data_IF_869963353824
#
_entry.id   IF_869963353824
#
_cell.length_a   1.000
_cell.length_b   1.000
_cell.length_c   1.000
_cell.angle_alpha   90.00
_cell.angle_beta   90.00
_cell.angle_gamma   90.00
#
_symmetry.space_group_name_H-M   'P 1'
#
loop_
_entity.id
_entity.type
_entity.pdbx_description
1 polymer ?
#
# COMPACT_ATOMS: atom_id res chain seq x y z
N UNK A 1 3.08 -14.31 44.74
CA UNK A 1 3.75 -12.86 44.24
C UNK A 1 4.91 -12.85 43.17
N UNK A 2 5.42 -13.63 43.19
CA UNK A 2 6.63 -13.68 41.99
C UNK A 2 5.69 -14.73 41.03
N UNK A 3 5.26 -15.31 41.51
CA UNK A 3 4.86 -16.51 39.85
C UNK A 3 3.28 -15.67 39.49
N UNK A 4 2.93 -14.85 39.99
CA UNK A 4 1.58 -14.09 39.33
C UNK A 4 2.01 -13.00 38.68
N UNK A 5 3.21 -12.76 38.93
CA UNK A 5 4.00 -11.52 38.06
C UNK A 5 4.60 -12.04 37.23
N UNK A 6 4.88 -12.95 36.68
CA UNK A 6 5.74 -13.48 35.70
C UNK A 6 4.39 -13.97 34.72
N UNK A 7 3.64 -14.20 35.57
CA UNK A 7 1.89 -14.75 34.40
C UNK A 7 1.15 -13.33 34.04
N UNK A 8 0.99 -12.78 34.98
CA UNK A 8 1.29 -11.54 34.32
C UNK A 8 1.65 -10.37 33.72
N UNK A 9 2.97 -10.61 33.42
CA UNK A 9 3.78 -10.65 32.49
C UNK A 9 3.91 -11.24 30.81
N UNK A 10 3.71 -12.04 31.40
CA UNK A 10 3.54 -13.73 30.14
C UNK A 10 2.26 -12.94 28.84
N UNK A 11 0.72 -12.36 29.87
CA UNK A 11 -0.37 -12.53 29.40
C UNK A 11 -0.28 -11.31 28.87
N UNK A 12 0.26 -9.96 29.86
CA UNK A 12 0.45 -8.86 28.78
C UNK A 12 1.08 -8.51 28.03
N UNK A 13 2.39 -9.20 28.05
CA UNK A 13 3.47 -9.76 26.65
C UNK A 13 2.79 -9.74 25.84
N UNK A 14 1.75 -11.05 25.59
CA UNK A 14 1.52 -11.64 24.64
C UNK A 14 0.01 -10.81 24.18
N UNK A 15 -0.46 -10.22 24.82
CA UNK A 15 -1.90 -9.26 24.09
C UNK A 15 -0.74 -8.42 23.25
N UNK A 16 -0.04 -7.81 23.78
CA UNK A 16 0.79 -6.49 23.42
C UNK A 16 1.33 -7.22 21.89
N UNK A 17 2.03 -8.26 22.12
CA UNK A 17 2.85 -9.29 20.58
C UNK A 17 1.30 -9.47 19.45
N UNK A 18 1.01 -9.89 20.60
CA UNK A 18 -0.47 -10.82 19.38
C UNK A 18 -1.19 -9.12 18.29
N UNK A 19 -1.21 -7.69 19.45
CA UNK A 19 -1.42 -6.67 18.51
C UNK A 19 -0.42 -6.26 17.70
N UNK A 20 0.86 -6.36 18.06
CA UNK A 20 2.23 -5.86 16.84
C UNK A 20 1.97 -6.99 15.43
N UNK A 21 1.21 -8.24 15.70
CA UNK A 21 1.59 -8.99 15.02
C UNK A 21 0.57 -8.41 13.77
N UNK A 22 -0.78 -8.28 14.50
CA UNK A 22 -1.66 -7.88 13.72
C UNK A 22 -2.02 -6.44 12.63
N UNK A 23 -0.96 -5.87 13.94
CA UNK A 23 -0.13 -4.53 12.57
C UNK A 23 0.45 -4.51 11.81
N UNK A 24 1.53 -5.43 11.69
CA UNK A 24 2.36 -5.45 11.12
C UNK A 24 2.64 -6.68 10.22
N UNK A 25 2.01 -6.92 9.51
CA UNK A 25 1.14 -8.63 8.48
C UNK A 25 2.53 -8.69 8.35
N UNK A 26 3.07 -7.82 7.38
CA UNK A 26 3.50 -8.35 6.17
C UNK A 26 5.06 -8.47 6.75
N UNK A 27 5.68 -7.89 7.80
CA UNK A 27 7.04 -8.27 8.22
C UNK A 27 6.86 -8.14 9.64
N UNK A 28 6.29 -9.15 10.41
CA UNK A 28 5.97 -9.36 12.04
C UNK A 28 6.80 -10.14 13.38
N UNK A 29 8.10 -9.97 12.45
CA UNK A 29 9.53 -10.85 13.10
C UNK A 29 9.88 -9.81 13.03
N UNK A 30 9.89 -8.61 12.15
CA UNK A 30 10.95 -7.64 11.94
C UNK A 30 10.50 -6.67 12.99
N UNK A 31 9.28 -6.38 12.57
CA UNK A 31 8.73 -5.58 13.77
C UNK A 31 9.01 -5.80 15.38
N UNK A 32 8.70 -6.87 15.52
CA UNK A 32 8.69 -7.71 17.01
C UNK A 32 10.30 -7.72 17.51
N UNK A 33 11.23 -7.58 16.69
CA UNK A 33 12.27 -7.74 16.72
C UNK A 33 13.33 -5.94 16.88
N UNK A 34 12.29 -5.12 16.26
CA UNK A 34 12.68 -4.07 16.13
C UNK A 34 12.81 -3.34 18.07
N UNK A 35 13.41 -2.37 18.25
CA UNK A 35 13.76 -1.57 19.77
C UNK A 35 12.26 -1.08 20.15
N UNK A 36 11.34 -0.24 19.24
CA UNK A 36 10.14 -0.03 18.99
C UNK A 36 9.35 -1.18 19.31
N UNK A 37 9.06 -2.46 18.69
CA UNK A 37 8.51 -3.56 19.17
C UNK A 37 8.62 -4.14 20.44
N UNK A 38 10.17 -4.04 20.74
CA UNK A 38 9.85 -4.80 22.16
C UNK A 38 9.82 -3.76 23.27
N UNK A 39 10.15 -2.64 22.89
CA UNK A 39 9.78 -1.58 24.50
C UNK A 39 7.72 -1.58 24.09
N UNK A 40 6.79 -2.05 22.87
CA UNK A 40 5.83 -2.09 22.99
C UNK A 40 5.15 -3.37 24.10
N UNK A 41 6.11 -4.16 23.80
CA UNK A 41 6.04 -5.76 24.27
C UNK A 41 6.14 -5.23 25.82
N UNK A 42 7.15 -4.46 26.46
CA UNK A 42 7.58 -4.64 27.57
C UNK A 42 6.75 -3.62 28.27
N UNK A 43 6.22 -2.57 27.76
CA UNK A 43 5.18 -1.73 28.49
C UNK A 43 3.83 -2.45 28.48
N UNK A 44 3.62 -3.53 27.56
CA UNK A 44 2.21 -3.91 28.30
C UNK A 44 2.48 -5.31 29.19
N UNK A 45 3.70 -5.96 29.23
CA UNK A 45 3.84 -6.62 30.01
C UNK A 45 4.31 -6.10 31.33
N UNK A 46 4.90 -4.63 31.88
CA UNK A 46 4.65 -4.43 33.10
C UNK A 46 3.51 -3.22 33.29
N UNK A 47 2.55 -2.56 32.30
CA UNK A 47 1.61 -2.76 32.93
C UNK A 47 0.26 -3.86 33.45
N UNK A 48 1.11 -4.44 32.95
CA UNK A 48 0.07 -5.83 33.54
C UNK A 48 0.62 -6.22 34.85
N UNK A 49 1.65 -6.07 35.31
CA UNK A 49 2.15 -6.04 36.49
C UNK A 49 1.39 -5.42 37.76
N UNK A 50 2.00 -3.97 36.91
CA UNK A 50 1.27 -2.68 37.87
C UNK A 50 0.05 -2.81 38.19
N UNK A 51 -0.99 -3.37 37.32
CA UNK A 51 -2.33 -3.53 37.20
C UNK A 51 -2.77 -4.81 38.48
N UNK A 52 -1.53 -5.70 38.32
CA UNK A 52 -1.99 -7.07 39.47
C UNK A 52 -1.15 -6.54 40.62
N UNK A 53 0.06 -5.47 41.28
CA UNK A 53 -0.12 -5.19 42.16
C UNK A 53 -1.15 -4.37 42.88
N UNK A 54 -2.10 -3.51 41.81
CA UNK A 54 -2.88 -2.41 42.44
C UNK A 54 -4.16 -3.18 42.91
N UNK A 55 -4.48 -4.46 41.84
CA UNK A 55 -5.45 -5.53 42.46
C UNK A 55 -5.11 -6.19 43.67
N UNK A 56 -3.73 -6.55 44.51
CA UNK A 56 -3.48 -6.83 45.28
C UNK A 56 -3.37 -6.61 46.15
N UNK A 57 -2.96 -5.48 45.96
CA UNK A 57 -2.65 -4.15 47.54
C UNK A 57 -3.71 -3.62 47.99
N UNK A 58 -5.10 -3.45 46.97
CA UNK A 58 -6.70 -3.30 47.49
C UNK A 58 -7.31 -4.29 48.02
N UNK A 59 -6.75 -5.50 47.93
CA UNK A 59 -7.75 -6.60 48.06
C UNK A 59 -8.67 -7.46 47.70
N UNK A 60 -9.07 -6.49 45.97
CA UNK A 60 -9.61 -7.02 45.79
C UNK A 60 -10.18 -8.38 45.09
N UNK A 61 -11.39 -8.98 44.87
CA UNK A 61 -11.46 -10.61 44.80
C UNK A 61 -12.64 -10.87 43.96
N UNK A 62 -13.25 -9.61 43.40
CA UNK A 62 -13.51 -9.77 42.35
C UNK A 62 -14.98 -10.30 42.63
N UNK A 63 -15.47 -10.38 43.90
CA UNK A 63 -16.93 -11.08 44.09
C UNK A 63 -16.30 -12.27 44.43
N UNK A 64 -15.58 -13.07 44.49
CA UNK A 64 -14.84 -14.44 44.95
C UNK A 64 -15.30 -14.54 46.33
N UNK A 65 -16.03 -15.85 46.80
CA UNK A 65 -16.41 -15.84 48.22
C UNK A 65 -15.22 -16.58 48.76
N UNK A 66 -14.87 -16.08 50.48
CA UNK A 66 -13.71 -16.00 50.79
C UNK A 66 -13.48 -17.51 50.87
N UNK A 67 -14.38 -18.25 50.85
CA UNK A 67 -13.93 -19.68 51.03
C UNK A 67 -13.43 -20.42 49.66
N UNK A 68 -13.40 -19.81 48.77
CA UNK A 68 -12.86 -19.69 47.71
C UNK A 68 -11.00 -20.03 47.41
N UNK A 69 -10.50 -20.78 46.66
CA UNK A 69 -9.27 -21.58 47.17
C UNK A 69 -8.21 -20.51 46.56
N UNK A 70 -6.72 -20.38 47.37
CA UNK A 70 -6.19 -19.10 46.86
C UNK A 70 -5.97 -19.49 45.78
N UNK A 71 -5.36 -20.44 44.60
CA UNK A 71 -5.04 -20.71 43.56
C UNK A 71 -6.08 -20.29 42.49
N UNK A 72 -7.67 -20.37 43.01
CA UNK A 72 -8.41 -19.72 41.80
C UNK A 72 -8.48 -18.06 41.93
N UNK A 73 -8.56 -17.30 43.32
CA UNK A 73 -8.43 -16.42 43.68
C UNK A 73 -6.90 -15.58 42.54
N UNK A 74 -6.27 -16.30 42.92
CA UNK A 74 -4.75 -16.24 41.78
C UNK A 74 -4.73 -15.98 40.74
N UNK A 75 -5.88 -16.75 39.67
CA UNK A 75 -5.79 -17.05 38.54
C UNK A 75 -6.50 -15.56 38.22
N UNK A 76 -7.50 -15.50 38.84
CA UNK A 76 -8.73 -14.32 38.15
C UNK A 76 -8.02 -12.99 38.34
N UNK A 77 -7.31 -12.62 38.97
CA UNK A 77 -6.63 -11.43 39.30
C UNK A 77 -5.37 -11.43 38.12
N UNK A 78 -4.57 -11.98 37.83
CA UNK A 78 -3.74 -12.79 36.69
C UNK A 78 -4.35 -12.12 35.97
N UNK A 79 -5.60 -12.51 35.50
CA UNK A 79 -6.09 -12.38 34.39
C UNK A 79 -6.77 -11.22 33.75
N UNK A 80 -7.49 -10.94 34.78
CA UNK A 80 -8.31 -9.25 35.36
C UNK A 80 -7.27 -8.06 35.34
N UNK A 81 -6.17 -8.27 35.63
CA UNK A 81 -4.95 -7.39 35.94
C UNK A 81 -4.32 -7.42 34.68
N UNK A 82 -4.05 -8.58 33.52
CA UNK A 82 -3.57 -8.22 31.87
C UNK A 82 -4.41 -7.62 31.20
N UNK A 83 -5.74 -8.43 31.44
CA UNK A 83 -6.90 -8.20 30.68
C UNK A 83 -7.47 -6.42 30.79
N UNK A 84 -7.05 -6.05 31.99
CA UNK A 84 -7.61 -4.71 31.95
C UNK A 84 -7.03 -3.85 32.30
N UNK A 85 -4.99 -3.99 32.25
CA UNK A 85 -4.31 -3.27 31.59
C UNK A 85 -4.61 -3.13 30.31
N UNK A 86 -4.64 -3.91 29.78
CA UNK A 86 -4.99 -3.89 27.62
C UNK A 86 -5.72 -3.00 27.66
N UNK A 87 -6.92 -3.42 28.30
CA UNK A 87 -8.03 -2.12 28.22
C UNK A 87 -7.65 -0.55 28.57
N UNK A 88 -6.96 -0.63 30.08
CA UNK A 88 -6.83 0.83 30.30
C UNK A 88 -5.69 1.63 29.37
N UNK A 89 -4.86 0.81 28.92
CA UNK A 89 -3.79 0.81 27.78
C UNK A 89 -4.40 1.84 26.51
N UNK A 90 -5.55 1.17 25.94
CA UNK A 90 -6.00 1.82 24.72
C UNK A 90 -7.45 2.93 24.96
N UNK A 91 -7.49 3.10 26.56
CA UNK A 91 -8.56 4.06 26.56
C UNK A 91 -7.54 5.63 25.83
N UNK A 92 -8.96 6.51 25.17
CA UNK A 92 -8.70 7.98 24.78
C UNK A 92 -9.92 8.82 25.73
N UNK A 93 -8.76 9.54 26.25
CA UNK A 93 -9.74 10.87 27.18
C UNK A 93 -9.34 11.86 26.06
N UNK A 94 -10.26 12.41 24.61
CA UNK A 94 -10.04 13.36 24.26
C UNK A 94 -11.18 13.62 23.57
N UNK A 95 -11.89 14.63 23.06
CA UNK A 95 -12.69 14.80 22.29
C UNK A 95 -12.96 14.34 21.01
N UNK A 96 -13.61 14.28 20.58
CA UNK A 96 -13.72 13.28 19.15
C UNK A 96 -13.21 14.22 17.88
N UNK A 97 -12.02 15.00 17.79
CA UNK A 97 -11.10 16.01 16.80
C UNK A 97 -10.63 14.73 15.83
N UNK A 98 -10.85 14.84 14.29
CA UNK A 98 -10.04 14.46 13.31
C UNK A 98 -8.35 14.52 13.22
N UNK A 99 -8.11 15.41 14.47
CA UNK A 99 -6.74 15.83 14.46
C UNK A 99 -6.26 15.68 15.28
N UNK A 100 -6.64 15.55 16.48
CA UNK A 100 -6.60 15.63 17.98
C UNK A 100 -6.06 14.77 18.08
N UNK A 101 -4.29 14.42 18.77
CA UNK A 101 -3.58 13.16 19.21
C UNK A 101 -4.45 12.90 20.47
N UNK A 102 -5.18 12.07 20.78
CA UNK A 102 -5.82 11.29 21.64
C UNK A 102 -4.98 11.15 22.91
N UNK A 103 -5.38 12.55 23.83
CA UNK A 103 -4.72 12.57 25.35
C UNK A 103 -5.19 11.33 26.07
N UNK A 104 -4.23 10.46 27.33
CA UNK A 104 -4.73 9.46 27.69
C UNK A 104 -3.60 7.87 27.47
N UNK A 105 -3.59 7.38 28.01
CA UNK A 105 -2.78 6.22 27.86
C UNK A 105 -2.40 5.42 26.74
N UNK A 106 -3.58 5.76 25.86
CA UNK A 106 -3.10 5.35 24.17
C UNK A 106 -2.36 6.08 23.69
N UNK A 107 -1.95 7.68 23.78
CA UNK A 107 -1.00 8.25 23.16
C UNK A 107 0.48 7.42 23.38
N UNK A 108 1.08 6.73 24.37
CA UNK A 108 2.14 6.55 25.17
C UNK A 108 2.37 4.91 24.04
N UNK A 109 1.26 4.63 23.69
CA UNK A 109 1.07 3.71 22.95
C UNK A 109 1.52 3.61 21.50
N UNK A 110 1.05 4.87 21.03
CA UNK A 110 0.97 5.60 19.52
C UNK A 110 2.53 6.33 19.89
N UNK A 111 3.57 6.88 20.29
CA UNK A 111 4.31 7.09 20.84
C UNK A 111 5.41 6.13 20.58
N UNK A 112 5.27 5.10 21.12
CA UNK A 112 6.50 3.75 21.14
C UNK A 112 5.85 3.27 19.39
N UNK A 113 5.11 3.28 19.10
CA UNK A 113 4.36 2.39 18.05
C UNK A 113 5.24 3.51 16.80
N UNK A 114 4.76 4.49 16.65
CA UNK A 114 5.62 5.46 15.80
C UNK A 114 7.31 5.57 15.91
N UNK A 115 8.01 4.93 16.78
CA UNK A 115 9.15 4.46 16.94
C UNK A 115 9.77 3.61 16.06
N UNK A 116 8.77 2.37 16.22
CA UNK A 116 8.86 1.07 15.22
C UNK A 116 8.52 1.36 13.83
N UNK A 117 8.05 2.24 13.99
CA UNK A 117 7.20 2.68 11.93
C UNK A 117 8.58 3.16 11.81
N UNK A 118 9.14 4.22 12.47
CA UNK A 118 10.46 5.08 11.62
C UNK A 118 11.54 3.93 11.87
N UNK A 119 11.82 2.98 12.61
CA UNK A 119 12.62 1.95 12.24
C UNK A 119 12.71 0.89 10.92
N UNK A 120 11.39 0.29 10.82
CA UNK A 120 10.83 -0.33 10.00
C UNK A 120 11.35 0.72 9.15
N UNK A 121 10.78 1.76 8.54
CA UNK A 121 10.85 2.51 7.40
C UNK A 121 12.35 2.92 7.05
N UNK A 122 13.34 3.22 7.94
CA UNK A 122 14.99 2.66 7.77
C UNK A 122 15.12 1.87 7.29
N UNK A 123 14.69 0.50 7.79
CA UNK A 123 15.50 -0.67 7.42
C UNK A 123 14.60 -0.97 5.63
N UNK A 124 13.40 -0.47 5.63
CA UNK A 124 12.69 -0.41 4.12
C UNK A 124 13.64 0.22 3.25
N UNK A 125 13.99 1.66 3.85
CA UNK A 125 14.50 2.56 2.67
C UNK A 125 16.23 2.26 2.08
N UNK A 126 16.93 1.50 3.36
CA UNK A 126 17.32 0.57 3.33
C UNK A 126 17.83 -0.09 2.35
N UNK A 127 16.78 -1.24 2.21
CA UNK A 127 16.72 -2.38 1.23
C UNK A 127 15.91 -1.96 0.24
N UNK A 128 15.43 -1.02 -0.02
CA UNK A 128 15.35 -0.17 -1.22
C UNK A 128 16.49 0.21 -2.71
N UNK A 129 17.82 0.45 -1.65
CA UNK A 129 18.98 0.95 -2.18
C UNK A 129 19.99 -0.10 -2.36
N UNK A 130 19.60 -1.33 -1.58
CA UNK A 130 20.72 -2.56 -1.72
C UNK A 130 20.56 -3.88 -2.27
N UNK A 131 19.29 -3.43 -3.07
CA UNK A 131 18.81 -4.60 -3.89
C UNK A 131 18.61 -4.70 -5.03
N UNK A 132 19.47 -5.11 -5.83
CA UNK A 132 19.32 -5.09 -7.44
C UNK A 132 17.86 -5.77 -8.29
N UNK A 133 17.38 -5.15 -7.97
CA UNK A 133 16.02 -6.30 -8.07
C UNK A 133 15.54 -5.59 -9.49
N UNK A 134 15.80 -4.54 -9.93
CA UNK A 134 15.58 -4.18 -11.10
C UNK A 134 17.30 -4.39 -12.32
N UNK A 135 18.43 -5.16 -11.69
CA UNK A 135 19.32 -5.58 -12.54
C UNK A 135 19.00 -5.99 -13.87
N UNK A 136 19.59 -5.36 -14.49
CA UNK A 136 19.47 -5.12 -16.15
C UNK A 136 18.56 -4.80 -16.90
N UNK A 137 17.59 -3.89 -16.26
CA UNK A 137 16.51 -3.16 -16.65
C UNK A 137 17.33 -1.68 -17.05
N UNK A 138 16.42 -0.78 -18.07
CA UNK A 138 16.85 0.49 -18.06
C UNK A 138 15.44 1.70 -18.14
N UNK A 139 16.09 2.53 -17.48
CA UNK A 139 14.65 2.71 -17.54
C UNK A 139 14.29 3.74 -18.71
N UNK A 140 15.20 4.24 -19.39
CA UNK A 140 15.25 5.01 -20.81
C UNK A 140 13.86 3.83 -21.47
N UNK A 141 14.09 2.61 -21.41
CA UNK A 141 13.84 1.66 -22.25
C UNK A 141 11.88 0.66 -22.27
N UNK A 142 12.49 0.80 -20.18
CA UNK A 142 11.52 -0.80 -19.73
C UNK A 142 10.47 -0.02 -18.30
N UNK A 143 10.85 1.48 -18.11
CA UNK A 143 9.44 2.45 -17.27
C UNK A 143 8.68 1.92 -17.34
N UNK A 144 8.08 2.41 -18.84
CA UNK A 144 6.51 2.29 -18.97
C UNK A 144 5.99 0.97 -18.67
N UNK A 145 6.47 -0.08 -19.20
CA UNK A 145 6.29 -1.45 -19.39
C UNK A 145 6.54 -2.01 -18.00
N UNK A 146 7.10 -1.52 -16.99
CA UNK A 146 7.28 -2.16 -16.06
C UNK A 146 6.06 -1.17 -14.90
N UNK A 147 5.89 0.04 -15.28
CA UNK A 147 4.88 0.81 -14.72
C UNK A 147 2.93 -0.14 -14.97
N UNK A 148 2.98 -0.35 -16.35
CA UNK A 148 2.02 -1.22 -16.86
C UNK A 148 1.97 -2.26 -16.14
N UNK A 149 2.97 -2.89 -16.00
CA UNK A 149 2.80 -4.34 -15.28
C UNK A 149 2.22 -4.03 -13.73
N UNK A 150 3.17 -3.48 -13.20
CA UNK A 150 2.54 -2.84 -11.44
C UNK A 150 1.36 -2.47 -11.35
N UNK A 151 0.59 -1.27 -12.75
CA UNK A 151 -0.74 -0.92 -12.80
C UNK A 151 -1.59 -1.99 -12.63
N UNK A 152 -1.48 -3.15 -13.23
CA UNK A 152 -1.86 -4.36 -13.51
C UNK A 152 -2.74 -5.45 -12.82
N UNK A 153 -1.14 -5.23 -11.32
CA UNK A 153 -1.27 -5.96 -10.06
C UNK A 153 -2.57 -5.46 -9.09
N UNK A 154 -2.68 -4.14 -9.79
CA UNK A 154 -3.67 -3.12 -8.41
C UNK A 154 -5.10 -3.18 -8.88
N UNK A 155 -5.60 -4.02 -7.52
CA UNK A 155 -7.06 -4.52 -7.41
C UNK A 155 -7.85 -2.64 -7.66
N UNK A 156 -7.18 -1.74 -6.63
CA UNK A 156 -7.93 -0.19 -6.95
C UNK A 156 -6.88 0.48 -7.37
N UNK A 157 -6.90 1.97 -8.35
CA UNK A 157 -5.54 2.08 -8.89
C UNK A 157 -6.36 3.65 -9.23
N UNK A 158 -6.16 4.87 -8.20
CA UNK A 158 -7.02 6.06 -8.39
C UNK A 158 -6.12 7.11 -9.23
N UNK A 159 -6.70 8.24 -9.65
CA UNK A 159 -6.36 9.35 -10.61
C UNK A 159 -4.79 10.03 -9.87
N UNK A 160 -4.88 10.11 -8.53
CA UNK A 160 -3.90 11.36 -7.84
C UNK A 160 -2.79 10.21 -8.05
N UNK A 161 -2.78 8.72 -7.60
CA UNK A 161 -1.21 7.97 -7.60
C UNK A 161 -1.20 7.65 -9.49
N UNK A 162 -1.84 7.87 -10.54
CA UNK A 162 -1.52 7.99 -11.96
C UNK A 162 -1.17 9.10 -12.12
N UNK A 163 -1.69 10.09 -11.40
CA UNK A 163 -0.95 11.66 -12.16
C UNK A 163 0.93 11.51 -11.12
N UNK A 164 0.81 11.00 -9.91
CA UNK A 164 1.91 11.16 -9.27
C UNK A 164 2.73 10.20 -10.05
N UNK A 165 2.94 9.16 -10.85
CA UNK A 165 3.65 8.26 -11.58
C UNK A 165 4.09 9.50 -12.48
N UNK A 166 3.07 9.41 -13.08
CA UNK A 166 3.21 10.77 -14.61
C UNK A 166 4.11 12.03 -14.10
N UNK A 167 3.84 12.60 -13.09
CA UNK A 167 4.55 13.38 -12.96
C UNK A 167 6.58 13.01 -12.45
N UNK A 168 6.29 12.02 -12.12
CA UNK A 168 7.88 11.54 -11.41
C UNK A 168 8.74 11.21 -13.07
N UNK A 169 7.57 10.73 -14.00
CA UNK A 169 7.98 9.99 -15.50
C UNK A 169 8.79 10.98 -15.73
N UNK A 170 7.86 11.92 -15.84
CA UNK A 170 7.92 13.52 -16.57
C UNK A 170 9.16 14.58 -15.86
N UNK A 171 9.79 14.14 -14.82
CA UNK A 171 10.63 15.28 -14.00
C UNK A 171 11.83 14.16 -14.15
N UNK A 172 11.86 12.74 -14.22
CA UNK A 172 13.28 11.84 -14.45
C UNK A 172 14.08 12.29 -15.63
N UNK A 173 12.42 12.01 -16.60
CA UNK A 173 12.92 12.38 -18.22
C UNK A 173 13.94 13.22 -18.90
N UNK A 174 13.66 14.38 -18.06
CA UNK A 174 14.43 15.40 -18.10
C UNK A 174 15.61 15.98 -17.33
N UNK A 175 15.98 15.12 -16.57
CA UNK A 175 17.05 14.94 -15.40
C UNK A 175 18.20 14.40 -15.92
N UNK A 176 18.95 15.45 -16.55
CA UNK A 176 20.38 14.99 -17.12
C UNK A 176 21.57 14.75 -16.18
N UNK A 177 21.24 15.34 -14.96
CA UNK A 177 22.31 14.80 -14.12
C UNK A 177 22.45 13.47 -13.47
N UNK A 178 21.15 12.66 -13.68
CA UNK A 178 21.23 11.17 -13.22
C UNK A 178 21.46 10.49 -14.18
N UNK A 179 22.29 9.28 -13.88
CA UNK A 179 22.40 8.14 -14.79
C UNK A 179 21.20 7.53 -15.34
N UNK A 180 20.99 6.96 -15.95
CA UNK A 180 19.45 5.29 -16.17
C UNK A 180 19.36 4.62 -14.90
N UNK A 181 20.37 4.16 -14.32
CA UNK A 181 20.18 3.55 -13.24
C UNK A 181 19.83 4.24 -12.03
N UNK A 182 20.29 5.60 -11.99
CA UNK A 182 19.76 6.17 -10.80
C UNK A 182 18.07 6.51 -11.19
N UNK A 183 18.05 7.03 -12.25
CA UNK A 183 16.41 7.49 -12.95
C UNK A 183 15.58 6.05 -12.73
N UNK A 184 15.90 4.75 -13.00
CA UNK A 184 15.75 3.86 -12.96
C UNK A 184 15.19 3.38 -11.24
N UNK A 185 16.31 3.23 -10.18
CA UNK A 185 16.05 3.24 -8.76
C UNK A 185 14.93 4.20 -8.45
N UNK A 186 14.98 5.58 -8.57
CA UNK A 186 13.79 6.11 -8.32
C UNK A 186 12.74 6.07 -8.77
N UNK A 187 12.69 5.73 -9.67
CA UNK A 187 10.80 5.38 -10.36
C UNK A 187 10.60 3.85 -10.02
N UNK A 188 11.92 2.92 -9.44
CA UNK A 188 11.42 1.24 -8.98
C UNK A 188 10.86 1.69 -7.32
N UNK A 189 11.86 2.99 -6.56
CA UNK A 189 11.04 3.37 -5.13
C UNK A 189 9.63 3.56 -5.20
N UNK A 190 8.79 4.38 -6.59
CA UNK A 190 7.70 4.78 -6.42
C UNK A 190 6.52 3.69 -6.72
N UNK A 191 7.18 2.55 -7.48
CA UNK A 191 6.78 1.33 -7.92
C UNK A 191 6.35 0.51 -6.78
N UNK A 192 7.54 0.75 -5.86
CA UNK A 192 7.98 -0.55 -4.48
C UNK A 192 6.77 0.45 -3.39
N UNK A 193 6.60 1.77 -3.56
CA UNK A 193 5.40 2.50 -2.71
C UNK A 193 4.18 1.67 -2.92
N UNK A 194 3.50 1.97 -4.39
CA UNK A 194 2.60 1.40 -5.30
C UNK A 194 2.02 0.29 -4.84
N UNK A 195 3.30 -1.00 -4.93
CA UNK A 195 2.57 -2.33 -6.31
C UNK A 195 3.42 -3.33 -4.78
N UNK A 196 4.59 -2.86 -3.82
CA UNK A 196 5.13 -3.86 -2.55
C UNK A 196 6.38 -4.16 -3.24
N UNK A 197 7.78 -4.43 -2.65
CA UNK A 197 8.60 -5.22 -2.84
C UNK A 197 8.56 -6.55 -3.51
N UNK A 198 7.45 -7.20 -3.30
CA UNK A 198 7.21 -8.54 -3.88
C UNK A 198 6.75 -8.37 -5.40
N UNK A 199 6.12 -7.26 -5.20
CA UNK A 199 5.03 -7.34 -6.86
C UNK A 199 5.91 -6.80 -7.83
N UNK A 200 6.78 -5.50 -7.66
CA UNK A 200 7.97 -5.05 -7.76
C UNK A 200 8.73 -5.70 -8.72
N UNK A 201 9.31 -7.23 -7.70
CA UNK A 201 10.49 -7.84 -8.23
C UNK A 201 9.58 -9.21 -9.45
N UNK A 202 8.27 -9.46 -8.93
CA UNK A 202 7.60 -10.20 -9.76
C UNK A 202 7.26 -9.55 -11.37
N UNK A 203 7.23 -8.53 -11.16
CA UNK A 203 6.95 -7.24 -12.61
C UNK A 203 8.50 -7.49 -13.17
N UNK A 204 9.29 -6.74 -12.57
CA UNK A 204 10.97 -6.66 -12.96
C UNK A 204 11.37 -7.76 -13.89
N UNK A 205 10.70 -9.17 -13.09
CA UNK A 205 11.78 -10.55 -13.63
C UNK A 205 10.98 -10.94 -15.10
N UNK A 206 9.43 -10.81 -14.99
CA UNK A 206 9.10 -11.28 -16.35
C UNK A 206 9.08 -9.81 -17.37
N UNK A 207 9.73 -8.79 -16.96
CA UNK A 207 9.65 -7.88 -18.18
C UNK A 207 11.16 -8.17 -18.70
N UNK A 208 12.25 -8.90 -17.93
CA UNK A 208 13.75 -9.40 -18.36
C UNK A 208 13.27 -10.54 -18.84
N UNK A 209 12.59 -11.49 -18.69
CA UNK A 209 12.49 -12.43 -19.26
C UNK A 209 11.25 -12.65 -21.12
N UNK A 210 11.13 -11.31 -20.99
CA UNK A 210 10.15 -11.11 -22.29
C UNK A 210 11.25 -11.37 -23.46
N UNK A 211 11.04 -11.90 -24.77
CA UNK A 211 12.24 -11.87 -25.80
C UNK A 211 11.94 -10.50 -26.27
N UNK A 212 12.95 -10.32 -26.70
CA UNK A 212 13.07 -8.88 -27.22
C UNK A 212 12.51 -8.80 -28.81
N UNK A 213 11.24 -8.50 -29.21
CA UNK A 213 11.34 -8.25 -30.35
C UNK A 213 12.21 -7.12 -31.30
N UNK A 214 12.85 -7.81 -31.87
CA UNK A 214 14.04 -7.39 -32.80
C UNK A 214 12.79 -6.27 -33.87
N UNK A 215 12.74 -4.95 -34.96
CA UNK A 215 12.45 -4.56 -35.78
C UNK A 215 12.57 -5.32 -36.57
N UNK A 216 11.83 -6.05 -37.41
CA UNK A 216 12.02 -6.68 -38.63
C UNK A 216 12.82 -5.69 -39.68
N UNK A 217 13.91 -6.52 -39.79
CA UNK A 217 14.65 -6.22 -40.96
C UNK A 217 14.29 -6.33 -42.14
N UNK A 218 14.36 -4.43 -42.41
CA UNK A 218 13.98 -4.01 -43.68
C UNK A 218 14.67 -4.97 -44.70
N UNK A 219 13.63 -5.66 -45.38
CA UNK A 219 13.97 -6.59 -46.42
C UNK A 219 14.45 -5.37 -47.96
N UNK A 220 15.52 -5.96 -48.59
CA UNK A 220 15.95 -4.84 -49.57
C UNK A 220 14.37 -4.38 -50.31
N UNK A 221 14.21 -3.35 -50.56
CA UNK A 221 13.22 -3.31 -51.60
C UNK A 221 13.89 -3.63 -52.91
N UNK A 222 12.64 -4.80 -53.54
CA UNK A 222 13.35 -5.52 -55.07
C UNK A 222 13.15 -3.74 -56.11
N UNK A 223 14.01 -3.14 -56.78
CA UNK A 223 14.21 -2.09 -57.54
C UNK A 223 13.20 -2.63 -59.00
N UNK A 224 12.04 -1.56 -59.12
CA UNK A 224 11.02 -1.74 -59.94
C UNK A 224 12.13 -1.81 -61.78
N UNK A 225 11.32 -2.86 -62.00
CA UNK A 225 12.14 -2.99 -63.64
C UNK A 225 11.96 -2.14 -64.22
N UNK A 226 12.38 -1.55 -65.23
CA UNK A 226 12.28 -0.74 -66.74
C UNK A 226 10.82 -0.75 -67.30
N UNK A 227 10.09 0.04 -67.42
CA UNK A 227 8.81 0.02 -68.33
C UNK A 227 9.45 -0.71 -69.92
N UNK A 228 8.53 -1.27 -70.19
CA UNK A 228 8.24 -1.71 -71.55
C UNK A 228 7.71 -0.47 -72.71
N UNK A 229 7.91 -0.04 -73.97
CA UNK A 229 7.49 1.18 -74.76
C UNK A 229 5.95 0.48 -75.40
N UNK A 230 5.58 1.51 -76.05
CA UNK A 230 3.79 1.78 -76.50
C UNK A 230 3.29 1.07 -77.29
N UNK A 231 2.26 0.41 -77.80
CA UNK A 231 1.79 -0.08 -78.65
C UNK A 231 0.00 0.83 -78.59
N UNK A 232 -0.50 1.74 -79.96
CA UNK A 232 -0.87 1.54 -80.70
C UNK A 232 -2.64 2.03 -80.39
N UNK A 233 -3.49 3.25 -80.21
CA UNK A 233 -4.36 3.03 -80.16
C UNK A 233 -5.55 2.32 -80.77
N UNK A 234 -6.42 2.45 -80.14
CA UNK A 234 -7.94 2.11 -80.70
C UNK A 234 -8.95 2.40 -80.09
N UNK A 235 -9.88 3.44 -80.30
CA UNK A 235 -11.11 4.58 -79.86
C UNK A 235 -11.93 3.72 -79.22
N UNK A 236 -12.74 4.63 -78.07
CA UNK A 236 -14.52 4.73 -77.47
C UNK A 236 -14.91 3.24 -77.17
N UNK A 237 -15.34 3.32 -75.58
CA UNK A 237 -16.77 3.39 -75.16
C UNK A 237 -17.06 3.73 -74.01
N UNK A 238 -17.89 4.68 -73.85
CA UNK A 238 -18.06 5.20 -72.06
C UNK A 238 -19.56 4.21 -71.66
N UNK A 239 -19.56 3.81 -70.30
CA UNK A 239 -20.81 3.74 -69.76
C UNK A 239 -21.30 4.63 -68.61
N UNK A 240 -22.14 4.66 -68.56
CA UNK A 240 -22.91 6.18 -67.54
C UNK A 240 -22.36 5.77 -65.88
N UNK A 241 -22.84 6.91 -65.48
CA UNK A 241 -22.74 6.94 -63.93
C UNK A 241 -23.81 6.45 -63.23
N UNK A 242 -23.77 5.85 -61.93
CA UNK A 242 -24.88 5.69 -61.06
C UNK A 242 -24.90 6.58 -59.31
N UNK A 243 -25.53 6.48 -58.59
CA UNK A 243 -26.01 8.23 -58.02
C UNK A 243 -25.29 8.07 -56.78
N UNK A 244 -25.23 9.67 -56.12
CA UNK A 244 -25.07 9.37 -54.94
C UNK A 244 -26.34 9.09 -54.14
N UNK A 245 -25.93 8.27 -52.76
CA UNK A 245 -27.21 8.33 -51.75
C UNK A 245 -27.32 9.37 -51.09
N UNK A 246 -28.84 9.96 -50.71
CA UNK A 246 -28.37 11.30 -50.21
C UNK A 246 -28.72 11.00 -48.60
N UNK A 247 -28.07 12.21 -48.01
CA UNK A 247 -28.90 12.60 -46.26
C UNK A 247 -30.00 12.95 -45.97
N UNK A 248 -30.61 11.91 -45.24
CA UNK A 248 -32.11 12.73 -44.46
C UNK A 248 -31.64 12.53 -43.13
N UNK A 249 -31.83 14.13 -43.12
CA UNK A 249 -32.27 14.53 -41.76
C UNK A 249 -33.14 14.54 -41.17
N UNK A 250 -33.91 14.13 -40.13
CA UNK A 250 -34.93 14.55 -38.73
C UNK A 250 -34.24 14.95 -37.39
N UNK A 251 -33.88 15.94 -36.61
CA UNK A 251 -34.99 16.44 -35.92
C UNK A 251 -35.97 16.19 -35.06
N UNK A 252 -35.40 16.86 -33.86
CA UNK A 252 -35.99 17.09 -32.74
C UNK A 252 -35.74 16.18 -31.64
N UNK A 253 -35.15 16.65 -30.73
CA UNK A 253 -35.60 18.17 -29.71
C UNK A 253 -36.74 17.59 -28.27
N UNK A 254 -35.99 17.57 -27.27
CA UNK A 254 -37.10 18.15 -26.07
C UNK A 254 -36.45 17.20 -24.95
N UNK A 255 -36.02 17.38 -23.78
CA UNK A 255 -36.83 18.87 -22.77
C UNK A 255 -36.63 18.38 -21.40
N UNK A 256 -35.95 19.42 -20.61
CA UNK A 256 -36.25 19.63 -19.48
C UNK A 256 -35.78 18.21 -18.30
N UNK A 257 -35.30 18.65 -17.41
CA UNK A 257 -35.16 17.94 -16.11
C UNK A 257 -34.16 18.66 -15.09
N UNK A 258 -34.34 20.00 -14.72
CA UNK A 258 -33.64 20.83 -13.57
C UNK A 258 -34.34 20.87 -12.29
N UNK A 259 -33.28 19.75 -11.20
CA UNK A 259 -34.30 19.63 -9.95
C UNK A 259 -33.49 20.52 -9.15
N UNK A 260 -34.43 21.62 -8.92
CA UNK A 260 -33.98 22.48 -7.85
C UNK A 260 -33.53 21.58 -6.23
N UNK A 261 -32.81 21.86 -5.49
CA UNK A 261 -32.13 21.75 -4.04
C UNK A 261 -32.65 22.82 -2.85
N UNK A 262 -33.86 22.03 -2.96
CA UNK A 262 -34.84 22.06 -1.56
C UNK A 262 -33.71 22.35 -0.15
N UNK A 263 -33.04 22.96 0.39
CA UNK A 263 -32.66 23.41 1.72
C UNK A 263 -33.43 23.19 2.78
N UNK A 264 -34.00 22.05 3.48
CA UNK A 264 -35.02 21.90 4.70
C UNK A 264 -33.74 21.05 6.10
N UNK A 265 -33.23 22.10 6.65
CA UNK A 265 -33.37 21.73 8.59
C UNK A 265 -33.12 22.43 9.58
N UNK A 266 -33.54 22.74 9.77
CA UNK A 266 -33.15 23.58 11.94
C UNK A 266 -34.34 23.06 12.69
N UNK A 267 -33.44 21.94 13.63
CA UNK A 267 -34.29 21.57 14.28
C UNK A 267 -32.53 20.99 15.35
#
# INVERSE_FOLDING_TARGET
MTVEMLLAALIGGAIGLAELVARYRDKPVTALLSPGGLLFVFVNASASIVALIAVTASGWTFGLPVTTPPASTMIVRVLVAAIGAAAVLRMSFGPASTRAIGTGPVALLNGVLRLADGELARKRALSRLSRDDLAGLSYARDHAALAELCCHLMREFDLAEAQRLGGLAAELSHRDDLTDADKLDCWGLELTRLVGERALRQAARRLRDRPRDEPPKAEPVEEPAADPPPPAEHTAQIPPPRPPVAKTSRLAASSNGRTDRRSFSDA
#
